data_IF_100547270241
#
_entry.id   IF_100547270241
#
_cell.length_a   1.000
_cell.length_b   1.000
_cell.length_c   1.000
_cell.angle_alpha   90.00
_cell.angle_beta   90.00
_cell.angle_gamma   90.00
#
_symmetry.space_group_name_H-M   'P 1'
#
loop_
_entity.id
_entity.type
_entity.pdbx_description
1 polymer ?
#
# COMPACT_ATOMS: atom_id res chain seq x y z
N UNK A 1 -6.01 -11.88 -4.20
CA UNK A 1 -6.03 -10.11 -4.96
C UNK A 1 -6.64 -9.48 -3.87
N UNK A 2 -6.40 -8.00 -3.94
CA UNK A 2 -7.05 -7.17 -2.75
C UNK A 2 -8.62 -7.03 -3.21
N UNK A 3 -9.35 -6.96 -2.40
CA UNK A 3 -10.57 -6.32 -2.87
C UNK A 3 -11.16 -4.81 -2.16
N UNK A 4 -11.96 -4.00 -2.76
CA UNK A 4 -12.18 -2.81 -2.98
C UNK A 4 -12.33 -2.33 -1.32
N UNK A 5 -13.11 -2.97 -0.59
CA UNK A 5 -13.11 -2.67 0.72
C UNK A 5 -11.59 -2.77 1.65
N UNK A 6 -10.89 -3.46 1.06
CA UNK A 6 -9.64 -3.06 1.62
C UNK A 6 -8.50 -2.21 1.33
N UNK A 7 -8.77 -2.00 -0.35
CA UNK A 7 -7.82 -0.80 -0.64
C UNK A 7 -8.56 0.32 -0.31
N UNK A 8 -10.11 0.63 -0.04
CA UNK A 8 -10.18 1.56 0.86
C UNK A 8 -9.91 1.70 1.85
N UNK A 9 -10.16 0.79 2.84
CA UNK A 9 -8.94 0.78 4.23
C UNK A 9 -7.46 1.13 4.07
N UNK A 10 -6.79 0.73 3.66
CA UNK A 10 -5.66 0.76 2.86
C UNK A 10 -5.26 2.41 2.88
N UNK A 11 -5.90 2.64 1.87
CA UNK A 11 -5.88 4.39 1.57
C UNK A 11 -6.37 5.62 2.55
N UNK A 12 -7.43 4.79 3.27
CA UNK A 12 -8.24 5.65 4.25
C UNK A 12 -6.61 5.92 5.26
N UNK A 13 -5.90 4.82 5.96
CA UNK A 13 -4.80 4.86 6.89
C UNK A 13 -3.94 5.38 6.45
N UNK A 14 -3.38 5.61 4.85
CA UNK A 14 -2.04 5.89 4.14
C UNK A 14 -2.22 7.78 4.17
N UNK A 15 -3.29 8.06 3.78
CA UNK A 15 -3.91 9.34 4.08
C UNK A 15 -3.99 10.00 5.47
N UNK A 16 -4.30 9.12 6.57
CA UNK A 16 -4.69 9.16 7.54
C UNK A 16 -3.07 9.76 8.15
N UNK A 17 -2.27 8.56 8.09
CA UNK A 17 -0.61 8.66 8.93
C UNK A 17 -0.12 9.83 7.46
N UNK A 18 0.03 9.76 6.95
CA UNK A 18 1.09 10.58 5.73
C UNK A 18 0.92 11.92 4.89
N UNK A 19 -1.02 12.33 5.14
CA UNK A 19 -1.24 13.07 4.47
C UNK A 19 -0.58 14.67 4.79
N UNK A 20 0.03 15.62 3.86
CA UNK A 20 0.53 16.62 4.07
C UNK A 20 2.01 16.26 4.60
N UNK A 21 2.71 15.43 4.50
CA UNK A 21 4.16 15.17 4.57
C UNK A 21 4.85 15.02 3.45
N UNK A 22 6.69 15.21 3.08
CA UNK A 22 6.71 14.98 1.69
C UNK A 22 7.14 13.57 1.52
N UNK A 23 6.76 12.95 2.18
CA UNK A 23 6.81 11.72 1.47
C UNK A 23 5.60 10.67 0.93
N UNK A 24 4.32 11.33 1.24
CA UNK A 24 3.16 11.21 0.92
C UNK A 24 3.25 10.27 -0.37
N UNK A 25 3.59 11.24 -1.61
CA UNK A 25 3.28 10.75 -2.98
C UNK A 25 4.40 9.27 -3.20
N UNK A 26 5.06 9.65 -2.60
CA UNK A 26 6.26 8.18 -2.68
C UNK A 26 5.47 7.03 -2.00
N UNK A 27 5.12 7.33 -0.84
CA UNK A 27 4.30 6.04 -0.36
C UNK A 27 3.04 5.87 -1.18
N UNK A 28 2.27 6.51 -1.04
CA UNK A 28 1.01 6.58 -2.46
C UNK A 28 1.32 5.73 -3.84
N UNK A 29 2.40 6.02 -4.24
CA UNK A 29 2.64 5.22 -5.48
C UNK A 29 3.69 4.00 -5.06
N UNK A 30 4.43 3.65 -4.03
CA UNK A 30 4.52 2.24 -3.71
C UNK A 30 3.61 1.20 -3.12
N UNK A 31 2.54 2.20 -2.67
CA UNK A 31 1.19 1.21 -2.22
C UNK A 31 0.59 0.91 -3.30
N UNK A 32 0.15 1.82 -4.25
CA UNK A 32 -0.39 1.60 -5.29
C UNK A 32 0.44 0.44 -6.34
N UNK A 33 1.70 0.25 -6.33
CA UNK A 33 2.80 -0.55 -6.93
C UNK A 33 2.80 -2.08 -6.44
N UNK A 34 2.95 -1.99 -4.99
CA UNK A 34 2.81 -3.02 -3.74
C UNK A 34 1.39 -3.79 -4.27
N UNK A 35 0.30 -3.28 -4.58
CA UNK A 35 -1.28 -3.83 -4.19
C UNK A 35 -1.15 -4.90 -5.75
N UNK A 36 -0.50 -4.39 -6.63
CA UNK A 36 0.06 -4.95 -8.68
C UNK A 36 0.53 -5.86 -8.35
N UNK A 37 2.01 -5.84 -7.69
CA UNK A 37 2.36 -6.81 -7.04
C UNK A 37 1.57 -8.25 -6.36
N UNK A 38 1.20 -7.83 -5.31
CA UNK A 38 0.91 -9.05 -4.84
C UNK A 38 -0.38 -9.33 -5.28
N UNK A 39 -1.70 -8.69 -5.93
CA UNK A 39 -2.30 -8.87 -7.08
C UNK A 39 -1.78 -9.94 -8.30
N UNK A 40 -0.62 -9.57 -8.49
CA UNK A 40 0.15 -10.24 -10.04
C UNK A 40 1.41 -11.67 -9.38
N UNK A 41 1.36 -12.25 -7.98
CA UNK A 41 1.69 -13.30 -7.19
C UNK A 41 3.31 -12.24 -7.65
N UNK A 42 3.63 -11.30 -8.12
CA UNK A 42 5.28 -10.92 -8.18
C UNK A 42 5.49 -10.46 -6.34
N UNK A 43 7.04 -10.93 -6.48
CA UNK A 43 7.56 -10.57 -5.21
C UNK A 43 7.73 -9.08 -4.68
N UNK A 44 7.39 -8.86 -3.37
CA UNK A 44 7.17 -7.38 -2.81
C UNK A 44 8.52 -6.36 -2.65
N UNK A 45 9.08 -6.66 -3.60
CA UNK A 45 10.73 -5.39 -3.57
C UNK A 45 10.84 -4.45 -3.90
N UNK A 46 11.40 -3.90 -2.99
CA UNK A 46 12.12 -2.44 -3.68
C UNK A 46 10.91 -1.38 -3.69
N UNK A 47 10.25 -1.62 -2.46
CA UNK A 47 8.71 -1.01 -2.19
C UNK A 47 9.28 -0.06 -0.87
N UNK A 48 8.63 1.48 -0.57
CA UNK A 48 9.17 1.63 0.86
C UNK A 48 8.51 1.20 1.94
N UNK A 49 9.07 0.74 3.44
CA UNK A 49 8.55 -0.08 4.23
C UNK A 49 7.57 0.33 4.94
N UNK A 50 6.85 1.64 5.10
CA UNK A 50 5.71 1.83 5.32
C UNK A 50 4.97 1.89 4.81
N UNK A 51 5.47 1.81 3.19
CA UNK A 51 3.99 1.33 2.16
C UNK A 51 4.00 -0.69 2.00
N UNK A 52 5.01 -1.34 2.18
CA UNK A 52 5.29 -2.76 2.82
C UNK A 52 4.25 -2.89 3.91
N UNK A 53 4.68 -2.00 5.02
CA UNK A 53 3.61 -2.79 6.22
C UNK A 53 2.55 -2.37 6.20
N UNK A 54 1.40 -1.14 5.19
CA UNK A 54 0.17 -0.83 5.10
C UNK A 54 0.03 -2.32 3.92
N UNK A 55 0.30 -2.67 3.34
CA UNK A 55 0.18 -3.66 2.44
C UNK A 55 0.15 -5.12 2.93
N UNK A 56 0.91 -5.26 3.81
CA UNK A 56 1.09 -6.82 4.80
C UNK A 56 -0.02 -6.86 6.24
N UNK A 57 -0.53 -5.03 6.50
CA UNK A 57 -1.44 -5.19 6.89
C UNK A 57 -3.13 -5.52 6.81
N UNK A 58 -3.17 -5.30 5.36
CA UNK A 58 -4.41 -5.05 4.71
C UNK A 58 -4.51 -5.99 3.53
N UNK A 59 -3.59 -6.65 3.43
CA UNK A 59 -3.73 -7.67 2.48
C UNK A 59 -4.72 -8.94 2.87
N UNK A 60 -5.80 -9.51 2.14
CA UNK A 60 -6.52 -10.38 2.27
C UNK A 60 -5.82 -11.73 2.97
N UNK A 61 -6.62 -12.26 3.89
CA UNK A 61 -6.38 -13.46 4.14
C UNK A 61 -6.32 -14.91 2.85
#
# INVERSE_FOLDING_TARGET
>A
MFKRDQIEALFAELKSEWQGTHDFEKIHRDVDLGIAYYDSGRPLTGLDERALALIEKHKPE
#
